data_IF_306819200101
#
_entry.id   IF_306819200101
#
_cell.length_a   1.000
_cell.length_b   1.000
_cell.length_c   1.000
_cell.angle_alpha   90.00
_cell.angle_beta   90.00
_cell.angle_gamma   90.00
#
_symmetry.space_group_name_H-M   'P 1'
#
loop_
_entity.id
_entity.type
_entity.pdbx_description
1 polymer ?
#
# COMPACT_ATOMS: atom_id res chain seq x y z
N UNK A 1 28.63 -19.49 25.58
CA UNK A 1 29.37 -21.12 25.63
C UNK A 1 29.73 -21.37 26.40
N UNK A 2 29.57 -20.54 27.59
CA UNK A 2 30.09 -21.04 28.74
C UNK A 2 29.74 -22.06 29.73
N UNK A 3 28.32 -22.54 29.54
CA UNK A 3 27.56 -23.39 30.29
C UNK A 3 27.21 -25.18 28.99
N UNK A 4 27.82 -24.79 28.01
CA UNK A 4 27.92 -26.10 27.03
C UNK A 4 26.38 -26.43 26.23
N UNK A 5 25.71 -24.74 26.45
CA UNK A 5 24.41 -24.71 25.93
C UNK A 5 24.29 -24.50 24.49
N UNK A 6 23.85 -25.60 23.41
CA UNK A 6 23.63 -24.91 22.32
C UNK A 6 22.03 -23.56 22.18
N UNK A 7 22.00 -22.98 21.07
CA UNK A 7 20.81 -22.36 20.60
C UNK A 7 20.05 -22.66 20.22
N UNK A 8 18.35 -22.74 19.62
CA UNK A 8 18.17 -23.21 18.89
C UNK A 8 17.03 -22.00 18.70
N UNK A 9 17.01 -21.68 17.24
CA UNK A 9 16.02 -20.64 16.57
C UNK A 9 15.39 -21.36 15.79
N UNK A 10 14.04 -20.78 16.08
CA UNK A 10 12.91 -21.09 15.14
C UNK A 10 12.90 -19.57 14.16
N UNK A 11 12.47 -20.03 12.78
CA UNK A 11 12.60 -18.89 12.23
C UNK A 11 11.44 -19.49 10.90
N UNK A 12 10.25 -18.42 11.11
CA UNK A 12 9.05 -18.37 10.19
C UNK A 12 9.34 -17.17 9.53
N UNK A 13 9.95 -17.76 7.95
CA UNK A 13 10.50 -16.71 7.07
C UNK A 13 8.85 -16.50 5.44
N UNK A 14 8.28 -17.35 5.72
CA UNK A 14 6.97 -17.27 5.02
C UNK A 14 6.11 -16.12 5.25
N UNK A 15 5.74 -15.20 5.60
CA UNK A 15 4.97 -14.33 5.53
C UNK A 15 5.73 -12.89 6.32
N UNK A 16 5.02 -11.57 5.98
CA UNK A 16 5.61 -10.73 6.71
C UNK A 16 4.64 -9.62 7.22
N UNK A 17 4.79 -8.41 8.33
CA UNK A 17 4.15 -7.85 8.67
C UNK A 17 4.13 -6.41 7.77
N UNK A 18 2.38 -6.24 7.11
CA UNK A 18 2.71 -4.98 6.25
C UNK A 18 1.87 -3.97 6.75
N UNK A 19 0.70 -4.10 7.95
CA UNK A 19 0.51 -2.86 8.65
C UNK A 19 1.40 -2.15 9.38
N UNK A 20 2.26 -1.30 8.48
CA UNK A 20 3.19 -0.37 8.99
C UNK A 20 4.52 0.29 8.33
N UNK A 21 4.30 1.36 8.23
CA UNK A 21 5.12 2.21 7.04
C UNK A 21 6.61 1.62 7.16
N UNK A 22 6.95 1.02 7.81
CA UNK A 22 8.35 -0.05 8.07
C UNK A 22 8.56 -0.88 6.80
N UNK A 23 7.73 -1.42 6.44
CA UNK A 23 7.83 -2.63 5.19
C UNK A 23 8.05 -2.42 3.33
N UNK A 24 9.54 -1.67 3.67
CA UNK A 24 10.14 -1.16 2.53
C UNK A 24 9.77 -2.08 0.89
N UNK A 25 9.45 -3.44 1.02
CA UNK A 25 9.18 -4.34 0.15
C UNK A 25 7.77 -4.27 -0.41
N UNK A 26 6.46 -4.29 0.40
CA UNK A 26 5.30 -4.15 0.55
C UNK A 26 4.86 -2.77 0.12
N UNK A 27 5.70 -2.12 0.12
CA UNK A 27 5.44 -0.02 0.00
C UNK A 27 6.44 -0.28 -0.99
N UNK A 28 6.99 -0.72 -1.59
CA UNK A 28 7.32 -0.59 -3.41
C UNK A 28 6.12 -1.51 -4.13
N UNK A 29 6.18 -2.22 -3.39
CA UNK A 29 4.97 -3.02 -4.82
C UNK A 29 3.49 -2.56 -4.43
N UNK A 30 3.25 -1.59 -3.33
CA UNK A 30 2.28 -0.52 -3.51
C UNK A 30 2.08 0.37 -4.45
N UNK A 31 3.82 0.79 -4.37
CA UNK A 31 3.65 2.03 -5.13
C UNK A 31 3.58 1.69 -6.63
N UNK A 32 4.69 0.90 -7.42
CA UNK A 32 4.94 0.61 -8.58
C UNK A 32 4.27 -0.84 -9.10
N UNK A 33 3.57 -1.45 -8.36
CA UNK A 33 2.54 -2.58 -8.75
C UNK A 33 3.42 -3.75 -9.09
N UNK A 34 2.96 -4.19 -10.57
CA UNK A 34 4.26 -5.67 -10.76
C UNK A 34 5.44 -5.19 -11.73
N UNK A 35 5.41 -3.83 -11.70
CA UNK A 35 6.82 -3.18 -11.98
C UNK A 35 8.07 -3.21 -10.37
N UNK A 36 7.53 -3.70 -9.40
CA UNK A 36 8.02 -3.92 -8.33
C UNK A 36 9.23 -4.72 -8.37
N UNK A 37 10.31 -4.67 -7.91
CA UNK A 37 11.57 -5.34 -7.78
C UNK A 37 11.04 -6.64 -7.14
N UNK A 38 9.95 -6.71 -6.21
CA UNK A 38 9.84 -7.15 -4.62
C UNK A 38 8.26 -7.81 -5.08
N UNK A 39 7.92 -7.53 -6.57
CA UNK A 39 6.16 -7.92 -7.19
C UNK A 39 6.24 -9.61 -6.90
N UNK A 40 7.10 -10.11 -7.42
CA UNK A 40 7.00 -11.47 -7.25
C UNK A 40 7.76 -11.81 -5.58
N UNK A 41 7.75 -11.46 -5.02
CA UNK A 41 8.41 -11.72 -3.27
C UNK A 41 7.16 -12.01 -2.82
N UNK A 42 5.69 -11.35 -2.53
CA UNK A 42 4.62 -11.92 -1.95
C UNK A 42 3.72 -12.51 -3.29
N UNK A 43 3.02 -13.35 -2.52
CA UNK A 43 2.13 -14.09 -2.99
C UNK A 43 0.84 -13.85 -3.89
N UNK A 44 0.88 -12.61 -4.92
CA UNK A 44 -0.15 -11.56 -5.46
C UNK A 44 -0.84 -12.63 -6.19
N UNK A 45 -2.19 -12.63 -6.68
CA UNK A 45 -2.48 -13.16 -7.69
C UNK A 45 -2.53 -11.67 -8.48
N UNK A 46 -2.15 -11.12 -9.27
CA UNK A 46 -2.28 -10.06 -10.34
C UNK A 46 -3.20 -9.90 -11.73
N UNK A 47 -4.06 -11.35 -11.76
CA UNK A 47 -4.77 -11.67 -12.78
C UNK A 47 -6.17 -11.38 -12.56
N UNK A 48 -6.51 -11.28 -10.39
CA UNK A 48 -8.00 -11.51 -10.24
C UNK A 48 -9.47 -11.38 -11.24
N UNK A 49 -10.09 -12.17 -11.40
CA UNK A 49 -11.07 -12.19 -12.30
C UNK A 49 -12.10 -11.34 -11.67
N UNK A 50 -11.89 -10.44 -10.25
CA UNK A 50 -12.67 -9.96 -9.77
C UNK A 50 -12.49 -8.48 -10.77
N UNK A 51 -14.03 -7.56 -10.67
CA UNK A 51 -13.80 -6.56 -11.55
C UNK A 51 -12.84 -5.44 -10.85
N UNK A 52 -12.35 -4.60 -11.48
CA UNK A 52 -11.23 -3.63 -11.47
C UNK A 52 -10.29 -3.98 -10.30
N UNK A 53 -9.94 -4.95 -10.33
CA UNK A 53 -9.09 -5.77 -9.01
C UNK A 53 -7.52 -6.14 -9.72
N UNK A 54 -8.00 -6.40 -11.61
CA UNK A 54 -6.62 -7.15 -12.45
C UNK A 54 -5.83 -5.64 -11.94
N UNK A 55 -4.04 -6.02 -11.79
CA UNK A 55 -3.25 -5.84 -11.38
C UNK A 55 -2.77 -4.94 -10.89
N UNK A 56 -4.19 -5.17 -9.48
CA UNK A 56 -4.04 -4.03 -8.10
C UNK A 56 -3.57 -5.24 -7.26
N UNK A 57 -3.44 -4.87 -6.11
CA UNK A 57 -3.75 -5.67 -4.43
C UNK A 57 -4.87 -4.79 -3.90
N UNK A 58 -5.74 -5.80 -3.73
CA UNK A 58 -6.73 -5.24 -2.27
C UNK A 58 -6.36 -5.19 -1.36
N UNK A 59 -6.76 -3.90 -0.36
CA UNK A 59 -6.80 -3.28 0.98
C UNK A 59 -7.73 -3.40 1.36
N UNK A 60 -8.67 -3.91 2.19
CA UNK A 60 -9.23 -4.19 3.04
C UNK A 60 -9.33 -3.86 4.33
N UNK A 61 -9.20 -2.34 4.43
CA UNK A 61 -8.50 -1.49 5.49
C UNK A 61 -10.12 -0.73 6.03
N UNK A 62 -10.95 -0.79 5.32
CA UNK A 62 -12.27 0.50 5.23
C UNK A 62 -13.14 -0.18 6.46
N UNK A 63 -13.53 0.66 6.91
CA UNK A 63 -14.28 0.91 8.22
C UNK A 63 -15.75 0.72 7.79
N UNK A 64 -16.06 1.55 6.60
CA UNK A 64 -17.59 1.20 5.83
C UNK A 64 -17.13 1.05 4.00
N UNK A 65 -18.21 0.83 3.71
CA UNK A 65 -17.78 1.09 1.78
C UNK A 65 -17.49 2.40 1.13
N UNK A 66 -16.45 1.92 0.14
CA UNK A 66 -15.55 2.81 -0.27
C UNK A 66 -16.36 4.27 -0.50
N UNK A 67 -17.06 4.36 -1.43
CA UNK A 67 -17.63 5.90 -1.36
C UNK A 67 -18.52 6.51 -0.47
N UNK A 68 -18.68 5.57 0.84
CA UNK A 68 -19.06 6.78 2.03
C UNK A 68 -17.67 7.23 2.90
N UNK A 69 -16.93 6.66 2.44
CA UNK A 69 -15.44 6.30 3.13
C UNK A 69 -15.33 8.14 2.60
N UNK A 70 -15.33 8.07 1.48
CA UNK A 70 -14.78 8.95 0.41
C UNK A 70 -15.79 9.95 0.45
N UNK A 71 -17.01 10.24 0.91
CA UNK A 71 -17.71 11.34 0.64
C UNK A 71 -17.97 11.66 2.39
N UNK A 72 -17.56 10.46 3.24
CA UNK A 72 -17.45 11.60 4.36
C UNK A 72 -15.50 12.47 4.45
N UNK A 73 -15.20 12.21 3.60
CA UNK A 73 -13.87 12.77 3.35
C UNK A 73 -12.94 12.58 4.53
N UNK A 74 -12.70 10.95 5.03
CA UNK A 74 -11.79 10.36 5.49
C UNK A 74 -10.60 9.27 4.66
N UNK A 75 -10.78 10.43 3.56
CA UNK A 75 -9.32 9.84 2.63
C UNK A 75 -8.97 10.97 2.64
N UNK A 76 -7.80 11.01 2.72
CA UNK A 76 -6.34 12.81 2.26
C UNK A 76 -5.29 12.20 1.56
N UNK A 77 -4.88 13.15 0.77
CA UNK A 77 -3.39 13.15 0.13
C UNK A 77 -2.38 13.61 1.02
N UNK A 78 -1.25 13.42 1.36
CA UNK A 78 -0.32 13.79 1.68
C UNK A 78 1.04 13.83 0.77
N UNK A 79 1.86 14.87 1.04
CA UNK A 79 3.20 14.76 0.57
C UNK A 79 4.04 14.92 2.04
N UNK A 80 5.49 13.90 1.79
CA UNK A 80 6.25 14.33 2.25
C UNK A 80 7.62 14.78 1.77
N UNK A 81 7.68 16.10 2.27
CA UNK A 81 8.99 17.05 1.33
C UNK A 81 10.33 16.55 1.52
N UNK A 82 10.89 15.75 2.44
CA UNK A 82 12.18 14.38 2.66
C UNK A 82 12.47 13.86 1.91
N UNK A 83 11.21 12.86 1.53
CA UNK A 83 11.46 12.06 0.58
C UNK A 83 11.09 12.41 -0.75
N UNK A 84 10.19 13.21 -1.18
CA UNK A 84 9.72 13.72 -2.43
C UNK A 84 8.42 12.21 -2.98
N UNK A 85 7.74 12.12 -1.29
CA UNK A 85 6.94 11.23 -1.88
C UNK A 85 5.26 11.58 -1.89
N UNK A 86 4.66 10.70 -2.00
CA UNK A 86 2.83 10.88 -1.87
C UNK A 86 2.67 10.05 -1.10
N UNK A 87 1.23 10.18 -0.73
CA UNK A 87 0.82 8.90 0.04
C UNK A 87 -0.62 9.39 0.05
N UNK A 88 -1.44 8.41 0.33
CA UNK A 88 -2.54 8.80 0.62
C UNK A 88 -3.01 8.28 2.04
N UNK A 89 -4.19 8.64 2.82
CA UNK A 89 -3.89 8.35 4.32
C UNK A 89 -5.16 8.01 4.29
N UNK A 90 -5.46 6.97 5.41
CA UNK A 90 -6.86 6.83 5.99
C UNK A 90 -6.28 6.31 7.42
N UNK A 91 -6.77 7.22 8.38
CA UNK A 91 -6.52 7.29 9.74
C UNK A 91 -4.85 6.22 9.88
N UNK A 92 -4.91 5.62 10.37
CA UNK A 92 -3.32 4.91 10.63
C UNK A 92 -2.63 4.81 9.08
N UNK A 93 -3.09 4.47 8.58
CA UNK A 93 -3.07 3.84 7.40
C UNK A 93 -2.56 4.66 6.49
N UNK A 94 -0.94 4.50 5.49
CA UNK A 94 -0.35 5.53 5.22
C UNK A 94 0.00 4.77 3.78
N UNK A 95 -0.73 4.39 2.62
CA UNK A 95 -0.09 4.02 1.40
C UNK A 95 0.30 4.76 0.37
N UNK A 96 1.46 4.33 -0.55
CA UNK A 96 2.46 5.22 -1.43
C UNK A 96 1.75 5.26 -2.34
N UNK A 97 1.65 6.14 -2.74
CA UNK A 97 1.28 6.93 -4.23
C UNK A 97 2.31 6.82 -5.37
N UNK A 98 1.67 6.40 -6.67
CA UNK A 98 2.68 6.14 -7.76
C UNK A 98 2.88 7.45 -8.40
N UNK A 99 4.35 7.88 -8.50
CA UNK A 99 4.66 9.37 -8.82
C UNK A 99 4.01 9.21 -9.94
N UNK A 100 3.48 8.70 -11.24
CA UNK A 100 3.32 9.04 -12.30
C UNK A 100 1.84 8.80 -12.45
N UNK A 101 1.23 8.51 -10.83
CA UNK A 101 -0.43 9.48 -10.92
C UNK A 101 -0.44 10.30 -10.54
N UNK A 102 0.47 11.28 -10.27
CA UNK A 102 0.44 12.03 -9.48
C UNK A 102 -0.09 13.53 -10.68
N UNK A 103 -1.09 13.84 -10.43
CA UNK A 103 -1.56 14.75 -11.72
C UNK A 103 -0.85 16.34 -11.48
N UNK A 104 -0.82 17.32 -12.29
CA UNK A 104 -0.09 18.09 -12.55
C UNK A 104 -0.40 19.35 -11.53
N UNK A 105 -1.13 19.52 -11.48
CA UNK A 105 -1.44 21.05 -9.98
C UNK A 105 -0.84 20.96 -8.83
N UNK A 106 -0.52 19.25 -8.90
CA UNK A 106 -0.24 18.32 -7.18
C UNK A 106 1.44 18.62 -7.39
N UNK A 107 2.00 18.28 -8.92
CA UNK A 107 3.23 18.08 -8.57
C UNK A 107 3.75 19.37 -9.10
N UNK A 108 2.97 20.20 -9.64
CA UNK A 108 3.34 22.03 -9.89
C UNK A 108 4.19 22.51 -8.42
N UNK A 109 2.80 21.75 -8.01
CA UNK A 109 2.67 22.78 -6.21
C UNK A 109 4.22 22.39 -5.32
N UNK A 110 4.38 21.36 -5.00
CA UNK A 110 5.63 20.29 -4.50
C UNK A 110 6.51 20.77 -5.51
N UNK A 111 6.54 21.01 -6.76
CA UNK A 111 7.94 21.67 -7.49
C UNK A 111 8.43 23.11 -7.48
N UNK A 112 7.49 24.00 -7.28
CA UNK A 112 7.15 25.02 -6.90
C UNK A 112 8.12 25.52 -5.77
N UNK A 113 7.79 24.38 -4.72
CA UNK A 113 8.72 24.86 -3.38
C UNK A 113 7.84 26.04 -2.34
N UNK A 114 7.10 26.23 -2.78
CA UNK A 114 5.81 27.19 -1.75
C UNK A 114 5.10 26.60 -1.15
N UNK A 115 5.64 26.75 0.43
CA UNK A 115 4.20 25.60 1.26
C UNK A 115 3.14 25.98 1.33
N UNK A 116 2.68 27.50 0.91
CA UNK A 116 1.29 28.11 1.15
C UNK A 116 0.29 27.28 -0.15
N UNK A 117 1.32 27.04 -1.64
CA UNK A 117 0.89 26.73 -2.76
C UNK A 117 0.83 25.36 -2.81
N UNK A 118 1.32 24.39 -1.84
CA UNK A 118 1.26 23.07 -1.67
C UNK A 118 0.26 22.76 -0.84
N UNK A 119 0.14 23.59 0.23
CA UNK A 119 -1.29 23.74 1.44
C UNK A 119 -2.67 23.67 0.34
N UNK A 120 -2.82 24.46 -0.62
CA UNK A 120 -4.14 25.41 -0.77
C UNK A 120 -4.30 24.14 -1.86
N UNK A 121 -3.27 23.29 -2.73
CA UNK A 121 -3.48 22.29 -3.18
C UNK A 121 -3.84 21.41 -2.70
N UNK A 122 -3.07 20.61 -1.31
CA UNK A 122 -3.57 19.51 -1.00
C UNK A 122 -5.21 19.92 -0.82
N UNK A 123 -5.39 20.98 0.31
CA UNK A 123 -6.82 21.50 0.52
C UNK A 123 -7.51 21.52 -0.53
N UNK A 124 -7.66 21.63 -1.33
CA UNK A 124 -8.26 21.79 -2.86
C UNK A 124 -8.66 20.13 -3.06
N UNK A 125 -7.75 19.37 -3.20
CA UNK A 125 -7.82 17.96 -3.39
C UNK A 125 -8.72 17.19 -2.13
N UNK A 126 -8.38 17.26 -1.05
CA UNK A 126 -8.42 16.80 0.16
C UNK A 126 -10.03 17.64 0.47
N UNK A 127 -10.29 18.18 -0.21
CA UNK A 127 -11.88 18.68 -0.16
C UNK A 127 -13.31 18.54 -0.73
N UNK A 128 -14.20 18.55 0.18
CA UNK A 128 -15.79 18.10 -0.65
C UNK A 128 -15.51 18.32 -2.27
N UNK A 129 -14.95 19.11 -2.40
CA UNK A 129 -14.95 19.63 -4.17
C UNK A 129 -14.15 18.71 -4.73
N UNK A 130 -12.71 18.18 -4.10
CA UNK A 130 -11.99 16.92 -4.38
C UNK A 130 -12.09 16.17 -4.80
N UNK A 131 -13.77 15.89 -4.56
CA UNK A 131 -13.74 14.08 -4.26
C UNK A 131 -13.41 13.19 -5.40
N UNK A 132 -14.12 13.89 -6.47
CA UNK A 132 -13.90 13.07 -8.39
C UNK A 132 -12.46 13.22 -8.44
N UNK A 133 -11.61 14.38 -8.32
CA UNK A 133 -10.11 14.10 -7.95
C UNK A 133 -9.38 13.67 -7.50
N UNK A 134 -9.53 13.14 -6.22
CA UNK A 134 -9.35 12.28 -4.81
C UNK A 134 -9.99 10.83 -5.85
N UNK A 135 -10.82 10.91 -5.99
CA UNK A 135 -11.51 9.28 -6.39
C UNK A 135 -10.36 8.87 -7.71
N UNK A 136 -9.93 9.41 -9.03
CA UNK A 136 -9.40 9.02 -9.77
C UNK A 136 -7.66 8.94 -9.52
N UNK A 137 -7.37 9.27 -8.39
CA UNK A 137 -6.12 9.54 -8.46
C UNK A 137 -5.57 8.29 -7.51
N UNK A 138 -7.02 7.69 -6.80
CA UNK A 138 -6.34 6.40 -5.89
C UNK A 138 -7.04 5.03 -6.58
N UNK A 139 -8.04 5.82 -7.70
CA UNK A 139 -8.38 4.66 -8.56
C UNK A 139 -7.40 3.75 -10.06
N UNK A 140 -6.30 5.16 -9.69
CA UNK A 140 -4.89 5.35 -10.87
C UNK A 140 -4.14 3.98 -10.02
N UNK A 141 -4.01 3.76 -8.97
CA UNK A 141 -3.02 3.04 -7.93
C UNK A 141 -2.81 1.06 -8.27
N UNK A 142 -2.08 0.85 -8.25
CA UNK A 142 -1.54 -0.56 -8.08
C UNK A 142 -2.18 -1.30 -7.15
N UNK A 143 -3.31 -1.03 -6.38
CA UNK A 143 -4.02 -0.92 -5.26
C UNK A 143 -5.22 -0.49 -5.04
N UNK A 144 -6.16 -1.26 -4.33
CA UNK A 144 -7.41 -0.59 -4.38
C UNK A 144 -7.96 -0.85 -3.32
N UNK A 145 -8.71 0.10 -2.24
CA UNK A 145 -9.14 0.02 -0.71
C UNK A 145 -10.34 -0.51 -0.83
N UNK A 146 -10.88 -1.51 0.01
CA UNK A 146 -12.23 -2.00 0.33
C UNK A 146 -12.82 -2.24 1.82
N UNK A 147 -13.93 -2.36 1.69
CA UNK A 147 -14.61 -2.58 3.14
C UNK A 147 -13.77 -3.85 3.54
N UNK A 148 -13.19 -4.02 5.02
CA UNK A 148 -12.77 -4.82 5.62
C UNK A 148 -13.25 -6.24 5.53
N UNK A 149 -14.57 -6.24 5.35
CA UNK A 149 -15.25 -7.77 5.01
C UNK A 149 -15.24 -8.07 3.86
N UNK A 150 -14.99 -7.39 2.97
CA UNK A 150 -14.29 -8.19 1.80
C UNK A 150 -13.72 -9.18 2.05
N UNK A 151 -12.83 -8.86 2.71
CA UNK A 151 -11.59 -9.95 2.97
C UNK A 151 -11.31 -11.03 2.97
N UNK A 152 -12.81 -11.71 3.12
CA UNK A 152 -13.01 -13.01 3.42
C UNK A 152 -12.68 -13.77 1.96
N UNK A 153 -13.73 -13.03 1.02
CA UNK A 153 -13.87 -13.63 -0.65
C UNK A 153 -13.13 -12.83 -1.44
N UNK A 154 -12.87 -11.90 -1.34
CA UNK A 154 -12.00 -10.59 -2.62
C UNK A 154 -10.40 -10.80 -2.30
N UNK A 155 -10.00 -11.02 -1.21
CA UNK A 155 -8.30 -10.65 -1.07
C UNK A 155 -7.51 -11.72 -2.17
N UNK A 156 -6.83 -11.26 -2.84
CA UNK A 156 -5.75 -11.57 -3.92
C UNK A 156 -4.76 -11.64 -3.58
N UNK A 157 -4.27 -11.73 -2.53
CA UNK A 157 -3.16 -12.61 -2.27
C UNK A 157 -3.00 -13.28 -1.05
N UNK A 158 -2.03 -14.45 -1.04
CA UNK A 158 -1.52 -15.17 0.10
C UNK A 158 -1.46 -14.61 1.54
N UNK A 159 -2.36 -15.17 2.48
CA UNK A 159 -2.12 -14.42 4.14
C UNK A 159 -1.87 -15.99 5.23
N UNK A 160 -1.43 -15.31 6.10
CA UNK A 160 -1.34 -16.54 6.98
C UNK A 160 -2.33 -16.28 7.61
N UNK A 161 -3.12 -17.76 7.89
CA UNK A 161 -4.54 -17.74 7.96
C UNK A 161 -5.82 -16.63 7.63
N UNK A 162 -6.04 -16.50 8.52
CA UNK A 162 -6.90 -15.14 7.82
C UNK A 162 -6.02 -13.69 8.11
N UNK A 163 -4.92 -13.44 8.69
CA UNK A 163 -4.14 -12.67 9.40
C UNK A 163 -4.04 -11.49 7.60
N UNK A 164 -5.13 -10.73 7.38
CA UNK A 164 -4.65 -9.74 6.09
C UNK A 164 -3.50 -9.29 6.58
N UNK A 165 -2.80 -8.54 6.58
CA UNK A 165 -1.73 -7.96 7.81
C UNK A 165 -0.76 -8.49 7.65
N UNK A 166 -0.71 -10.01 7.25
CA UNK A 166 0.48 -11.81 7.30
C UNK A 166 0.27 -11.80 5.75
N UNK A 167 0.22 -10.82 4.77
CA UNK A 167 0.88 -11.34 3.18
C UNK A 167 1.95 -12.82 3.09
N UNK A 168 1.77 -13.70 2.67
CA UNK A 168 2.89 -14.83 2.03
C UNK A 168 3.69 -14.35 1.28
N UNK A 169 5.25 -14.66 1.72
CA UNK A 169 6.17 -14.38 0.73
C UNK A 169 6.71 -15.77 -0.07
N UNK A 170 6.93 -15.96 -0.73
CA UNK A 170 6.98 -17.19 -2.08
C UNK A 170 8.33 -17.26 -1.81
N UNK A 171 8.72 -18.14 -0.36
CA UNK A 171 9.68 -18.49 -0.47
C UNK A 171 10.28 -20.13 -1.53
N UNK A 172 9.71 -20.31 -1.92
CA UNK A 172 10.13 -21.60 -2.75
C UNK A 172 11.03 -20.43 -3.31
N UNK A 173 11.16 -19.30 -4.39
CA UNK A 173 11.55 -18.64 -5.21
C UNK A 173 13.39 -18.43 -4.44
N UNK A 174 14.45 -18.90 -4.69
CA UNK A 174 15.60 -19.35 -4.27
C UNK A 174 16.09 -17.41 -4.10
N UNK A 175 15.73 -16.44 -4.92
CA UNK A 175 16.07 -15.05 -4.33
C UNK A 175 15.48 -14.67 -3.09
N UNK A 176 14.03 -14.98 -3.21
CA UNK A 176 13.33 -15.03 -1.88
C UNK A 176 13.98 -15.43 -0.94
N UNK A 177 14.06 -16.78 -0.96
CA UNK A 177 14.86 -17.44 0.07
C UNK A 177 15.87 -17.02 0.85
N UNK A 178 17.04 -16.49 -0.17
CA UNK A 178 17.86 -15.84 0.50
C UNK A 178 18.19 -14.33 1.05
N UNK A 179 17.16 -14.20 0.33
CA UNK A 179 16.91 -12.47 0.64
C UNK A 179 16.10 -12.58 2.77
N UNK A 180 15.48 -13.45 2.76
CA UNK A 180 14.81 -13.67 3.87
C UNK A 180 15.56 -14.46 5.00
N UNK A 181 16.62 -14.94 4.87
CA UNK A 181 17.40 -15.71 5.74
C UNK A 181 18.85 -15.13 5.73
N UNK A 182 19.10 -13.98 5.02
CA UNK A 182 20.13 -13.77 4.95
C UNK A 182 20.94 -12.82 6.47
#
# INVERSE_FOLDING_TARGET
QAHGMGQLIDLVPNHMGVLGADNAWWNDVLEKGQASAYAEYFDIDWHSATPGLAGKVLLPVLGAPYGEVLARGELSVEYEARSNRWFARYFEHRLPLAPASIFGPLRDAAAGGKPEVLAQALDGINGPAGHDALHALLDAQSWRLAHWRCAADEINYRRFFHVNQLPALRTQREEVFRATHA
#
